data_IF_860982804871
#
_entry.id   IF_860982804871
#
_cell.length_a   1.000
_cell.length_b   1.000
_cell.length_c   1.000
_cell.angle_alpha   90.00
_cell.angle_beta   90.00
_cell.angle_gamma   90.00
#
_symmetry.space_group_name_H-M   'P 1'
#
loop_
_entity.id
_entity.type
_entity.pdbx_description
1 polymer ?
#
# COMPACT_ATOMS: atom_id res chain seq x y z
N UNK A 1 5.12 -10.45 5.30
CA UNK A 1 5.21 -11.47 3.86
C UNK A 1 4.04 -12.29 3.73
N UNK A 2 3.41 -11.57 2.64
CA UNK A 2 2.49 -12.21 1.87
C UNK A 2 2.57 -13.31 1.17
N UNK A 3 3.87 -13.76 0.92
CA UNK A 3 4.01 -15.41 0.43
C UNK A 3 3.87 -16.40 1.45
N UNK A 4 3.83 -15.82 2.75
CA UNK A 4 3.58 -16.89 3.67
C UNK A 4 2.72 -17.72 4.17
N UNK A 5 1.74 -16.11 4.18
CA UNK A 5 0.24 -15.69 4.71
C UNK A 5 -0.45 -17.33 4.66
N UNK A 6 -0.23 -18.10 3.95
CA UNK A 6 -1.39 -18.93 3.91
C UNK A 6 -0.88 -19.96 5.47
N UNK A 7 0.52 -20.23 5.66
CA UNK A 7 0.71 -21.13 6.60
C UNK A 7 1.37 -20.72 8.06
N UNK A 8 2.04 -19.19 7.31
CA UNK A 8 2.86 -18.29 9.03
C UNK A 8 2.48 -16.86 8.63
N UNK A 9 2.35 -16.02 9.55
CA UNK A 9 2.62 -14.77 9.78
C UNK A 9 3.51 -14.80 10.28
N UNK A 10 4.79 -14.01 8.87
CA UNK A 10 5.88 -13.31 8.57
C UNK A 10 6.11 -12.23 8.96
N UNK A 11 6.40 -11.44 9.67
CA UNK A 11 6.96 -10.21 9.84
C UNK A 11 8.08 -9.48 9.55
N UNK A 12 8.34 -9.06 8.62
CA UNK A 12 10.03 -8.72 7.87
C UNK A 12 10.27 -7.04 8.48
N UNK A 13 11.71 -6.89 8.60
CA UNK A 13 12.15 -5.17 8.73
C UNK A 13 12.43 -5.28 7.38
N UNK A 14 12.05 -4.24 6.45
CA UNK A 14 12.95 -3.79 5.19
C UNK A 14 14.06 -2.91 6.01
N UNK A 15 15.05 -2.62 5.86
CA UNK A 15 16.53 -1.88 6.29
C UNK A 15 17.41 -1.34 5.52
N UNK A 16 17.16 -1.88 4.04
CA UNK A 16 18.35 -1.75 3.06
C UNK A 16 17.43 -1.62 1.85
N UNK A 17 18.20 -0.96 0.74
CA UNK A 17 17.97 -0.84 -1.03
C UNK A 17 17.38 -2.54 -1.61
N UNK A 18 17.83 -3.45 -1.16
CA UNK A 18 18.05 -4.87 -1.28
C UNK A 18 17.34 -5.54 -0.69
N UNK A 19 16.70 -4.88 0.79
CA UNK A 19 15.48 -5.58 1.34
C UNK A 19 14.13 -5.16 -0.01
N UNK A 20 14.36 -4.08 0.57
CA UNK A 20 12.79 -3.15 -0.77
C UNK A 20 12.92 -4.22 -2.06
N UNK A 21 13.75 -4.15 -2.91
CA UNK A 21 13.98 -4.98 -4.06
C UNK A 21 13.62 -6.46 -4.16
N UNK A 22 14.04 -7.12 -2.74
CA UNK A 22 13.71 -8.35 -2.77
C UNK A 22 12.21 -8.70 -2.18
N UNK A 23 11.75 -7.56 -1.60
CA UNK A 23 10.30 -7.68 -1.12
C UNK A 23 9.27 -7.06 -2.20
N UNK A 24 9.82 -6.33 -3.10
CA UNK A 24 9.13 -6.20 -3.93
C UNK A 24 8.88 -7.10 -5.60
N UNK A 25 10.04 -7.66 -5.53
CA UNK A 25 10.39 -8.69 -6.90
C UNK A 25 9.68 -10.39 -6.59
N UNK A 26 9.73 -10.38 -5.28
CA UNK A 26 9.04 -11.91 -4.96
C UNK A 26 7.97 -11.56 -4.36
N UNK A 27 7.33 -10.75 -4.73
CA UNK A 27 6.00 -10.55 -3.74
C UNK A 27 5.66 -10.88 -2.76
N UNK A 28 6.38 -10.51 -1.52
CA UNK A 28 6.18 -10.23 -0.40
C UNK A 28 5.55 -8.99 0.08
N UNK A 29 5.22 -8.39 -0.73
CA UNK A 29 3.99 -6.94 -0.43
C UNK A 29 3.72 -6.98 -2.41
N UNK A 30 2.56 -7.06 -2.44
CA UNK A 30 1.70 -7.42 -3.66
C UNK A 30 0.61 -6.02 -3.49
N UNK A 31 -0.26 -5.65 -4.41
CA UNK A 31 -1.22 -4.39 -4.24
C UNK A 31 -0.45 -3.08 -4.68
N UNK A 32 -1.33 -2.51 -5.95
CA UNK A 32 -0.50 -1.32 -6.39
C UNK A 32 -0.68 -0.22 -5.54
N UNK A 33 -1.02 0.17 -3.93
CA UNK A 33 -0.97 1.13 -3.28
C UNK A 33 0.66 0.44 -2.82
N UNK A 34 -0.16 -0.80 -1.82
CA UNK A 34 1.30 -0.99 -1.20
C UNK A 34 2.77 -1.30 -1.67
N UNK A 35 2.23 -2.04 -3.17
CA UNK A 35 4.33 -1.36 -3.68
C UNK A 35 4.50 -0.26 -3.67
N UNK A 36 3.11 0.94 -4.13
CA UNK A 36 3.99 2.35 -4.01
C UNK A 36 4.03 2.95 -2.74
N UNK A 37 3.33 2.48 -1.33
CA UNK A 37 4.03 2.83 -0.43
C UNK A 37 5.47 2.16 0.00
N UNK A 38 5.96 0.73 -0.49
CA UNK A 38 7.23 0.14 0.05
C UNK A 38 8.10 1.15 -0.88
N UNK A 39 7.81 1.18 -2.13
CA UNK A 39 8.66 1.30 -2.88
C UNK A 39 9.11 3.38 -2.02
N UNK A 40 8.13 4.16 -1.48
CA UNK A 40 8.47 5.56 -1.10
C UNK A 40 9.60 5.24 0.20
N UNK A 41 9.51 4.54 0.95
CA UNK A 41 10.00 3.90 1.86
C UNK A 41 11.14 3.61 1.91
N UNK A 42 11.35 2.94 0.53
CA UNK A 42 12.94 2.45 -0.37
C UNK A 42 13.47 3.47 -0.52
N UNK A 43 13.09 4.76 -0.75
CA UNK A 43 13.73 6.17 -1.17
C UNK A 43 14.19 6.77 -0.21
N UNK A 44 13.35 6.54 0.42
CA UNK A 44 13.68 7.16 2.48
C UNK A 44 15.38 6.40 2.88
N UNK A 45 14.67 5.36 2.88
CA UNK A 45 15.93 3.97 3.52
C UNK A 45 17.46 4.21 2.32
N UNK A 46 17.43 4.52 0.70
CA UNK A 46 18.35 4.50 0.09
C UNK A 46 18.91 5.43 0.39
N UNK A 47 18.30 6.99 0.80
CA UNK A 47 18.82 8.40 0.50
C UNK A 47 19.56 8.36 2.11
N UNK A 48 19.04 7.67 3.07
CA UNK A 48 19.73 7.31 4.56
C UNK A 48 21.35 7.08 4.12
N UNK A 49 21.29 6.03 3.36
CA UNK A 49 22.45 4.57 3.17
C UNK A 49 23.22 5.31 1.98
N UNK A 50 22.95 6.03 1.10
CA UNK A 50 23.97 6.74 -0.04
C UNK A 50 23.99 8.38 -0.25
N UNK A 51 25.19 9.05 -0.44
CA UNK A 51 25.36 10.30 -0.24
C UNK A 51 25.58 10.94 -1.39
N UNK A 52 25.70 9.88 -2.95
CA UNK A 52 26.07 10.28 -3.98
C UNK A 52 24.86 10.36 -4.67
N UNK A 53 24.51 12.10 -5.43
CA UNK A 53 23.02 11.56 -6.38
C UNK A 53 22.95 11.23 -7.05
N UNK A 54 23.89 10.29 -8.09
CA UNK A 54 23.77 9.36 -9.07
C UNK A 54 23.55 8.64 -8.23
N UNK A 55 24.10 7.60 -7.22
CA UNK A 55 23.94 6.07 -6.37
C UNK A 55 22.27 6.14 -6.36
N UNK A 56 21.60 7.79 -5.36
CA UNK A 56 20.31 7.78 -5.30
C UNK A 56 19.18 7.78 -6.53
N UNK A 57 19.81 7.84 -7.87
CA UNK A 57 19.32 7.90 -9.06
C UNK A 57 18.95 6.48 -9.47
N UNK A 58 20.32 6.35 -9.58
CA UNK A 58 20.33 4.64 -10.04
C UNK A 58 19.55 3.40 -9.36
N UNK A 59 19.73 3.78 -7.88
CA UNK A 59 18.45 2.90 -6.72
C UNK A 59 17.10 3.14 -6.92
N UNK A 60 16.74 4.19 -7.47
CA UNK A 60 15.14 4.57 -7.61
C UNK A 60 15.17 4.26 -9.15
N UNK A 61 15.78 3.76 -10.18
CA UNK A 61 15.74 3.28 -11.65
C UNK A 61 15.85 1.77 -10.80
N UNK A 62 16.48 1.08 -10.09
CA UNK A 62 16.63 -0.20 -9.53
C UNK A 62 14.88 -0.58 -9.08
N UNK A 63 14.75 0.33 -7.82
CA UNK A 63 13.29 0.15 -7.60
C UNK A 63 12.10 -0.03 -8.75
N UNK A 64 12.10 0.94 -10.01
CA UNK A 64 10.98 1.09 -10.98
C UNK A 64 11.18 -0.01 -11.83
N UNK A 65 12.62 -0.81 -11.90
CA UNK A 65 12.20 -1.81 -12.98
C UNK A 65 12.39 -3.41 -12.19
N UNK A 66 11.67 -3.44 -10.49
CA UNK A 66 11.21 -4.36 -9.98
C UNK A 66 9.71 -4.72 -10.82
N UNK A 67 8.90 -3.87 -10.98
CA UNK A 67 7.93 -4.68 -11.65
C UNK A 67 7.28 -2.82 -12.77
N UNK A 68 7.78 -3.56 -13.91
CA UNK A 68 7.84 -2.56 -14.97
C UNK A 68 6.31 -1.99 -15.28
N UNK A 69 5.09 -2.87 -15.09
CA UNK A 69 3.95 -2.33 -15.01
C UNK A 69 2.90 -1.52 -14.08
N UNK A 70 4.08 -1.70 -12.70
CA UNK A 70 2.78 -1.00 -11.63
C UNK A 70 3.13 0.08 -11.77
N UNK A 71 2.07 0.64 -11.86
CA UNK A 71 2.34 2.39 -12.13
C UNK A 71 2.37 3.34 -10.79
N UNK A 72 1.53 2.66 -9.71
CA UNK A 72 1.61 3.09 -8.55
C UNK A 72 3.37 3.20 -7.95
N UNK A 73 4.15 2.18 -8.35
CA UNK A 73 5.41 2.16 -8.16
C UNK A 73 6.28 4.06 -8.69
N UNK A 74 5.75 3.75 -9.87
CA UNK A 74 6.58 4.80 -10.91
C UNK A 74 6.37 6.01 -9.63
N UNK A 75 5.04 6.33 -10.18
CA UNK A 75 4.34 7.19 -9.12
C UNK A 75 5.10 7.89 -7.82
N UNK A 76 5.01 7.00 -6.91
CA UNK A 76 5.56 6.64 -5.69
C UNK A 76 6.87 7.34 -5.66
N UNK A 77 7.88 6.65 -6.52
CA UNK A 77 9.43 6.54 -6.93
C UNK A 77 9.32 8.33 -7.14
N UNK A 78 8.66 8.76 -8.59
CA UNK A 78 8.84 9.74 -8.85
C UNK A 78 8.77 11.10 -7.96
N UNK A 79 7.61 10.83 -7.09
CA UNK A 79 7.05 12.00 -6.15
C UNK A 79 8.20 11.96 -4.83
N UNK A 80 8.84 10.96 -4.90
CA UNK A 80 9.78 11.20 -3.51
C UNK A 80 10.88 11.66 -4.14
N UNK A 81 11.70 11.18 -5.57
CA UNK A 81 12.86 11.46 -6.00
C UNK A 81 12.25 13.72 -6.22
N UNK A 82 11.71 13.91 -6.61
CA UNK A 82 10.90 15.38 -6.82
C UNK A 82 11.15 16.34 -5.38
N UNK A 83 11.01 15.65 -4.71
CA UNK A 83 11.85 16.13 -2.97
C UNK A 83 12.96 16.41 -2.83
N UNK A 84 13.69 15.73 -3.66
CA UNK A 84 15.06 15.76 -3.08
C UNK A 84 15.87 17.04 -3.53
N UNK A 85 15.72 18.18 -2.83
CA UNK A 85 16.12 19.57 -3.21
C UNK A 85 17.83 19.46 -2.49
N UNK A 86 18.94 19.16 -3.57
CA UNK A 86 20.03 19.20 -2.95
C UNK A 86 20.32 20.54 -2.74
N UNK A 87 19.62 22.28 -2.53
CA UNK A 87 20.42 22.94 -1.73
C UNK A 87 19.91 22.92 -0.27
N UNK A 88 19.21 22.26 0.13
CA UNK A 88 19.09 22.25 1.73
C UNK A 88 20.09 21.09 2.03
N UNK A 89 19.68 21.07 3.63
CA UNK A 89 20.72 20.04 4.51
C UNK A 89 20.30 19.02 4.56
N UNK A 90 21.23 17.70 4.41
CA UNK A 90 20.98 16.25 4.32
C UNK A 90 19.73 15.81 5.86
N UNK A 91 19.80 16.75 6.87
CA UNK A 91 18.77 15.94 7.75
C UNK A 91 17.64 16.87 7.24
N UNK A 92 16.93 17.73 6.89
CA UNK A 92 16.13 18.07 6.10
C UNK A 92 15.33 17.43 5.26
N UNK A 93 15.96 17.22 4.10
CA UNK A 93 15.83 16.41 3.26
C UNK A 93 15.13 15.16 4.05
N UNK A 94 16.22 14.08 4.50
CA UNK A 94 15.87 12.90 5.15
C UNK A 94 14.42 13.02 5.94
N UNK A 95 14.26 14.26 6.59
CA UNK A 95 13.07 14.41 7.43
C UNK A 95 11.49 14.69 6.24
N UNK A 96 11.97 15.68 5.13
CA UNK A 96 10.82 15.55 4.06
C UNK A 96 10.79 14.45 3.44
N UNK A 97 11.29 13.37 3.23
CA UNK A 97 11.33 11.59 2.35
C UNK A 97 10.38 11.07 3.43
N UNK A 98 11.25 11.23 4.46
CA UNK A 98 9.69 10.51 5.89
C UNK A 98 8.76 11.00 5.77
N UNK A 99 8.40 12.41 5.87
CA UNK A 99 7.25 12.64 5.93
C UNK A 99 6.56 12.52 4.48
N UNK A 100 6.83 12.36 3.31
CA UNK A 100 6.40 12.44 2.05
C UNK A 100 6.27 10.46 2.18
N UNK A 101 7.02 9.78 2.62
CA UNK A 101 6.27 8.67 2.49
C UNK A 101 5.42 7.87 3.89
N UNK A 102 5.23 8.57 4.84
CA UNK A 102 3.93 8.80 5.26
C UNK A 102 3.27 9.51 5.18
N UNK A 103 2.85 10.54 4.36
CA UNK A 103 1.72 10.83 4.11
C UNK A 103 1.19 10.10 2.67
N UNK A 104 2.14 9.55 1.88
CA UNK A 104 1.51 8.16 0.59
C UNK A 104 0.68 7.16 1.52
N UNK A 105 1.50 6.74 2.58
CA UNK A 105 0.54 6.02 3.26
C UNK A 105 -0.68 6.40 4.12
N UNK A 106 -0.74 7.28 5.02
CA UNK A 106 -1.96 8.10 5.39
C UNK A 106 -2.88 7.94 4.52
N UNK A 107 -2.23 9.23 3.23
CA UNK A 107 -3.80 9.20 2.04
C UNK A 107 -4.05 7.80 1.30
N UNK A 108 -3.72 6.87 1.15
CA UNK A 108 -3.93 5.42 1.00
C UNK A 108 -5.10 4.78 1.85
N UNK A 109 -4.74 5.29 3.32
CA UNK A 109 -5.71 4.65 4.32
C UNK A 109 -7.07 5.29 4.50
N UNK A 110 -6.71 6.73 3.85
CA UNK A 110 -8.04 7.37 3.94
C UNK A 110 -8.36 7.87 2.71
N UNK A 111 -7.80 7.25 1.14
CA UNK A 111 -8.96 6.73 0.22
C UNK A 111 -9.68 5.49 0.58
N UNK A 112 -9.06 4.50 1.19
CA UNK A 112 -9.81 3.23 1.09
C UNK A 112 -10.77 3.77 2.34
N UNK A 113 -10.63 4.68 3.60
CA UNK A 113 -11.66 4.80 4.33
C UNK A 113 -13.12 5.20 3.45
N UNK A 114 -12.37 6.45 2.76
CA UNK A 114 -13.68 7.07 1.72
C UNK A 114 -14.39 6.19 0.75
N UNK A 115 -13.32 5.11 0.37
CA UNK A 115 -14.32 4.09 -0.46
C UNK A 115 -15.01 3.24 -0.07
N UNK A 116 -14.76 3.07 1.48
CA UNK A 116 -15.76 2.55 2.58
C UNK A 116 -16.77 2.80 2.89
N UNK A 117 -16.69 3.94 2.98
CA UNK A 117 -18.08 5.12 3.97
C UNK A 117 -18.62 4.93 2.11
N UNK A 118 -18.57 5.45 1.42
CA UNK A 118 -19.20 5.78 0.23
C UNK A 118 -19.95 4.18 -0.65
N UNK A 119 -18.90 3.46 -0.38
CA UNK A 119 -19.35 1.78 -0.37
C UNK A 119 -20.68 1.07 0.76
N UNK A 120 -20.42 1.53 1.84
CA UNK A 120 -21.37 1.32 2.92
C UNK A 120 -23.12 1.74 2.61
N UNK A 121 -23.08 3.29 2.38
CA UNK A 121 -24.44 3.78 2.07
C UNK A 121 -25.39 2.71 0.78
N UNK A 122 -24.57 1.99 -0.61
CA UNK A 122 -24.98 1.39 -1.23
C UNK A 122 -25.53 -0.28 -1.02
N UNK A 123 -24.49 -0.67 0.23
CA UNK A 123 -24.86 -1.93 0.81
C UNK A 123 -26.31 -1.90 1.74
N UNK A 124 -26.32 -0.38 2.62
CA UNK A 124 -27.32 -0.46 3.43
C UNK A 124 -28.63 -0.37 2.26
N UNK A 125 -28.39 0.75 1.39
CA UNK A 125 -30.06 0.48 0.97
C UNK A 125 -30.02 -0.46 -0.27
N UNK A 126 -29.17 -1.86 -0.45
CA UNK A 126 -29.56 -2.64 -0.84
C UNK A 126 -30.05 -3.65 -0.43
N UNK A 127 -29.77 -3.69 1.55
CA UNK A 127 -29.87 -4.28 2.42
C UNK A 127 -31.63 -4.37 2.89
N UNK A 128 -31.98 -2.85 2.55
CA UNK A 128 -33.58 -2.88 3.21
C UNK A 128 -34.03 -3.02 1.75
N UNK A 129 -33.76 -3.10 0.75
CA UNK A 129 -34.78 -3.97 -0.48
C UNK A 129 -34.45 -5.06 -0.62
N UNK A 130 -33.86 -6.33 0.16
CA UNK A 130 -33.80 -7.66 0.06
C UNK A 130 -33.89 -7.77 0.72
N UNK A 131 -33.85 -7.81 1.99
CA UNK A 131 -34.19 -8.44 3.37
C UNK A 131 -33.51 -10.18 3.21
N UNK A 132 -32.73 -10.48 2.60
CA UNK A 132 -32.23 -11.59 2.66
C UNK A 132 -30.81 -11.31 2.73
N UNK A 133 -29.97 -12.72 2.25
CA UNK A 133 -28.08 -12.64 1.84
C UNK A 133 -27.70 -11.52 0.69
N UNK A 134 -27.09 -10.72 1.81
CA UNK A 134 -26.61 -9.90 0.09
C UNK A 134 -25.41 -10.65 -0.38
N UNK A 135 -24.91 -11.10 -1.86
CA UNK A 135 -23.87 -11.40 -2.21
C UNK A 135 -22.90 -10.21 -3.20
N UNK A 136 -21.70 -10.05 -2.69
CA UNK A 136 -20.61 -9.63 -3.07
C UNK A 136 -20.29 -9.95 -3.99
N UNK A 137 -19.98 -9.64 -5.38
CA UNK A 137 -18.60 -10.18 -5.98
C UNK A 137 -17.60 -9.04 -6.25
N UNK A 138 -16.28 -9.38 -5.69
CA UNK A 138 -15.60 -8.73 -5.67
C UNK A 138 -14.38 -9.39 -6.83
N UNK A 139 -12.91 -8.78 -7.53
CA UNK A 139 -12.62 -9.16 -8.57
C UNK A 139 -10.85 -8.40 -8.18
N UNK A 140 -9.80 -9.02 -8.54
CA UNK A 140 -8.63 -8.80 -8.23
C UNK A 140 -7.79 -8.82 -6.83
N UNK A 141 -6.65 -8.26 -6.70
CA UNK A 141 -5.97 -8.01 -5.22
C UNK A 141 -6.82 -6.80 -4.53
N UNK A 142 -7.92 -6.74 -4.06
CA UNK A 142 -8.86 -5.93 -3.68
C UNK A 142 -9.04 -5.60 -2.29
N UNK A 143 -8.25 -6.98 -1.38
CA UNK A 143 -8.24 -6.87 -0.20
C UNK A 143 -7.43 -5.79 0.62
N UNK A 144 -7.41 -6.08 2.22
CA UNK A 144 -6.79 -5.05 2.62
C UNK A 144 -4.85 -5.45 2.67
N UNK A 145 -4.83 -6.65 2.58
CA UNK A 145 -3.30 -6.94 2.01
C UNK A 145 -2.66 -6.25 0.49
N UNK A 146 -3.64 -5.54 0.01
CA UNK A 146 -3.23 -4.93 -1.56
C UNK A 146 -2.72 -3.47 -0.97
N UNK A 147 -3.23 -3.10 0.10
CA UNK A 147 -3.27 -1.56 0.76
C UNK A 147 -2.50 -1.65 1.75
N UNK A 148 -2.44 -0.28 2.08
CA UNK A 148 -1.90 -0.18 3.86
C UNK A 148 -2.76 -0.67 4.87
N UNK A 149 -3.66 -0.13 4.74
CA UNK A 149 -5.19 -0.42 5.58
C UNK A 149 -6.73 -0.20 4.98
N UNK A 150 -7.34 -1.37 5.21
CA UNK A 150 -8.76 -1.17 4.60
C UNK A 150 -8.95 -2.17 4.09
N UNK A 151 -7.95 -1.82 2.36
CA UNK A 151 -8.69 -2.68 1.25
C UNK A 151 -9.02 -1.49 0.38
N UNK A 152 -9.21 -1.70 -0.65
CA UNK A 152 -10.16 -1.04 -1.47
C UNK A 152 -11.55 -1.31 -1.59
N UNK A 153 -12.04 -2.56 -2.66
CA UNK A 153 -13.34 -2.91 -3.08
C UNK A 153 -14.12 -4.06 -1.72
N UNK A 154 -12.96 -4.26 -0.43
CA UNK A 154 -13.39 -5.08 0.52
C UNK A 154 -13.86 -4.09 1.52
N UNK A 155 -13.31 -2.58 1.56
CA UNK A 155 -13.44 -1.88 2.43
C UNK A 155 -15.33 -1.63 3.18
N UNK A 156 -15.85 -1.14 1.94
CA UNK A 156 -17.29 -1.16 2.44
C UNK A 156 -17.90 -2.50 3.48
N UNK A 157 -17.58 -3.62 2.77
CA UNK A 157 -17.52 -4.68 3.53
C UNK A 157 -17.19 -4.94 4.72
N UNK A 158 -16.36 -4.20 5.31
CA UNK A 158 -15.30 -4.55 6.29
C UNK A 158 -16.08 -3.64 7.72
N UNK A 159 -16.72 -1.90 6.42
CA UNK A 159 -17.54 -1.30 7.73
C UNK A 159 -18.82 -1.62 7.68
N UNK A 160 -19.70 -2.50 6.43
CA UNK A 160 -21.04 -3.12 6.99
C UNK A 160 -20.75 -4.04 8.21
N UNK A 161 -20.00 -5.21 8.20
CA UNK A 161 -19.76 -5.55 9.80
C UNK A 161 -19.59 -5.46 10.85
N UNK A 162 -18.74 -4.48 10.88
CA UNK A 162 -18.57 -3.32 12.10
C UNK A 162 -19.59 -2.56 12.11
N UNK A 163 -20.33 -2.38 11.95
CA UNK A 163 -21.76 -1.70 11.83
C UNK A 163 -23.00 -3.06 12.31
N UNK A 164 -22.72 -4.03 12.43
CA UNK A 164 -23.31 -5.37 12.40
C UNK A 164 -24.88 -5.17 11.64
N UNK A 165 -24.46 -4.41 10.16
CA UNK A 165 -25.53 -5.16 9.31
C UNK A 165 -25.61 -6.06 8.40
N UNK A 166 -23.95 -7.13 8.50
CA UNK A 166 -23.59 -8.15 7.31
C UNK A 166 -22.54 -8.90 8.70
N UNK A 167 -22.47 -10.25 8.38
CA UNK A 167 -22.05 -11.32 9.06
C UNK A 167 -21.37 -12.05 8.21
N UNK A 168 -19.78 -11.68 8.16
CA UNK A 168 -19.42 -12.61 7.31
C UNK A 168 -19.18 -14.13 7.39
N UNK A 169 -19.50 -15.02 6.43
CA UNK A 169 -19.29 -16.34 7.04
C UNK A 169 -18.07 -16.84 7.12
N UNK A 170 -17.76 -17.55 7.99
CA UNK A 170 -16.75 -17.86 8.64
C UNK A 170 -16.58 -19.63 7.92
N UNK A 171 -16.22 -19.39 6.76
CA UNK A 171 -16.01 -20.84 5.88
C UNK A 171 -14.48 -21.19 6.09
N UNK A 172 -14.34 -21.76 6.99
CA UNK A 172 -13.42 -22.77 7.89
C UNK A 172 -13.06 -23.83 5.93
N UNK A 173 -12.23 -23.47 5.38
CA UNK A 173 -11.49 -24.32 3.83
C UNK A 173 -10.71 -25.14 4.66
#
# INVERSE_FOLDING_TARGET
DQTKLQFDLVIKSLSSLDDVLEAINFMKVRGAPLIGATAAFGIFLTYRQLKDKREIIDAANKIKNTRPTAINLFWAVDKMINKIDFKKSRDEIEKILLQEAMDISENDIDMCKKIGKNGLEIIEKVAEFKKSTINILTHCNAGWLATIDWGTATAPIYLAVSYTHLTLPTTTI
#
